data_IF_884562832771
#
_entry.id   IF_884562832771
#
_cell.length_a   1.000
_cell.length_b   1.000
_cell.length_c   1.000
_cell.angle_alpha   90.00
_cell.angle_beta   90.00
_cell.angle_gamma   90.00
#
_symmetry.space_group_name_H-M   'P 1'
#
loop_
_entity.id
_entity.type
_entity.pdbx_description
1 polymer ?
#
# COMPACT_ATOMS: atom_id res chain seq x y z
N UNK A 1 13.01 8.83 -22.13
CA UNK A 1 13.53 8.82 -20.73
C UNK A 1 12.52 8.54 -19.67
N UNK A 2 13.42 8.02 -18.88
CA UNK A 2 12.67 8.01 -17.39
C UNK A 2 12.89 8.63 -16.70
N UNK A 3 12.14 9.52 -15.88
CA UNK A 3 12.53 10.76 -14.62
C UNK A 3 11.93 9.82 -13.50
N UNK A 4 12.89 9.88 -12.63
CA UNK A 4 12.80 9.46 -11.13
C UNK A 4 12.23 10.70 -10.26
N UNK A 5 10.87 10.40 -9.36
CA UNK A 5 10.97 11.25 -8.48
C UNK A 5 12.04 11.33 -7.34
N UNK A 6 12.45 10.39 -7.30
CA UNK A 6 13.68 10.21 -5.60
C UNK A 6 14.80 9.56 -6.51
N UNK A 7 15.89 9.57 -6.21
CA UNK A 7 17.03 8.56 -6.37
C UNK A 7 17.33 7.70 -4.80
N UNK A 8 16.39 8.14 -4.03
CA UNK A 8 16.52 7.57 -2.72
C UNK A 8 15.55 7.43 -2.14
N UNK A 9 14.87 5.95 -1.71
CA UNK A 9 13.79 5.65 -1.19
C UNK A 9 13.94 4.66 0.20
N UNK A 10 13.38 4.82 0.72
CA UNK A 10 13.04 3.78 2.11
C UNK A 10 11.69 3.02 2.26
N UNK A 11 11.94 1.94 3.45
CA UNK A 11 10.94 1.03 3.27
C UNK A 11 9.45 1.85 3.57
N UNK A 12 8.04 1.77 3.08
CA UNK A 12 7.23 1.83 3.23
C UNK A 12 6.52 3.46 2.36
N UNK A 13 7.94 3.45 1.36
CA UNK A 13 7.95 4.51 0.41
C UNK A 13 7.37 3.52 -0.84
N UNK A 14 6.46 4.14 -1.76
CA UNK A 14 6.43 3.66 -3.27
C UNK A 14 7.18 4.26 -4.18
N UNK A 15 6.94 3.54 -5.05
CA UNK A 15 8.39 3.48 -6.24
C UNK A 15 7.37 4.69 -7.31
N UNK A 16 8.03 5.99 -7.62
CA UNK A 16 6.76 6.49 -8.45
C UNK A 16 8.60 7.10 -9.54
N UNK A 17 8.26 7.57 -10.53
CA UNK A 17 8.93 7.92 -12.14
C UNK A 17 7.72 7.63 -13.21
N UNK A 18 8.31 8.67 -13.90
CA UNK A 18 7.60 9.59 -15.22
C UNK A 18 8.30 8.70 -16.67
N UNK A 19 7.44 8.12 -17.40
CA UNK A 19 8.04 7.35 -18.71
C UNK A 19 7.78 8.64 -19.36
N UNK A 20 8.75 9.29 -20.03
CA UNK A 20 8.54 10.45 -21.16
C UNK A 20 8.96 9.87 -22.52
N UNK A 21 7.90 10.11 -23.63
CA UNK A 21 8.49 9.39 -24.76
C UNK A 21 8.11 10.70 -25.79
N UNK A 22 9.20 10.19 -27.10
CA UNK A 22 8.64 11.21 -28.31
C UNK A 22 7.83 11.70 -28.86
N UNK A 23 7.05 10.37 -29.12
CA UNK A 23 6.03 10.42 -29.40
C UNK A 23 5.61 8.81 -28.97
N UNK A 24 3.99 8.71 -29.33
CA UNK A 24 2.89 7.58 -29.00
C UNK A 24 2.72 6.35 -29.67
N UNK A 25 3.51 5.76 -30.09
CA UNK A 25 2.96 4.52 -30.94
C UNK A 25 1.65 3.87 -31.18
N UNK A 26 1.26 3.47 -29.54
CA UNK A 26 0.40 2.55 -29.48
C UNK A 26 0.45 1.55 -28.97
N UNK A 27 1.90 1.24 -28.53
CA UNK A 27 2.52 0.02 -28.13
C UNK A 27 2.69 -0.09 -26.74
N UNK A 28 2.97 -0.78 -25.64
CA UNK A 28 3.15 -0.56 -24.40
C UNK A 28 4.89 -0.78 -24.14
N UNK A 29 4.63 0.18 -23.01
CA UNK A 29 6.70 -0.09 -22.54
C UNK A 29 6.24 -0.80 -21.54
N UNK A 30 7.61 -1.89 -22.01
CA UNK A 30 7.93 -2.99 -21.20
C UNK A 30 8.68 -2.34 -20.36
N UNK A 31 8.50 -2.47 -18.49
CA UNK A 31 9.11 -2.26 -17.49
C UNK A 31 9.96 -3.69 -16.53
N UNK A 32 11.34 -3.82 -16.41
CA UNK A 32 11.90 -4.68 -15.65
C UNK A 32 12.56 -3.88 -14.56
N UNK A 33 12.41 -4.19 -12.92
CA UNK A 33 12.51 -4.01 -11.67
C UNK A 33 13.78 -4.91 -11.36
N UNK A 34 15.44 -4.58 -11.19
CA UNK A 34 16.29 -5.66 -10.91
C UNK A 34 16.70 -4.71 -9.25
N UNK A 35 17.28 -5.83 -8.91
CA UNK A 35 18.51 -5.31 -7.96
C UNK A 35 19.99 -5.31 -8.94
N UNK A 36 20.98 -5.11 -7.91
CA UNK A 36 22.03 -5.21 -8.36
C UNK A 36 22.34 -7.03 -8.96
N UNK A 37 22.51 -7.55 -8.03
CA UNK A 37 22.11 -8.88 -8.46
C UNK A 37 21.82 -9.37 -9.87
N UNK A 38 20.88 -8.91 -10.21
CA UNK A 38 20.05 -9.19 -11.77
C UNK A 38 18.76 -9.65 -10.97
N UNK A 39 18.39 -9.84 -9.63
CA UNK A 39 17.25 -10.38 -9.68
C UNK A 39 16.08 -9.07 -9.92
N UNK A 40 15.07 -9.74 -10.44
CA UNK A 40 14.07 -8.35 -11.02
C UNK A 40 12.64 -9.27 -10.92
N UNK A 41 11.77 -8.01 -11.32
CA UNK A 41 10.72 -8.81 -11.48
C UNK A 41 10.02 -9.25 -12.69
N UNK A 42 9.37 -10.11 -13.22
CA UNK A 42 8.66 -10.15 -14.32
C UNK A 42 8.20 -9.01 -15.37
N UNK A 43 8.29 -9.36 -16.85
CA UNK A 43 7.85 -7.81 -17.35
C UNK A 43 6.78 -7.44 -17.23
N UNK A 44 6.89 -6.24 -16.96
CA UNK A 44 5.28 -5.08 -16.57
C UNK A 44 5.23 -4.45 -17.93
N UNK A 45 4.15 -4.47 -18.45
CA UNK A 45 3.18 -3.88 -19.36
C UNK A 45 2.69 -2.90 -18.79
N UNK A 46 3.46 -1.13 -19.46
CA UNK A 46 2.79 -0.28 -18.84
C UNK A 46 2.04 0.53 -20.44
N UNK A 47 0.96 0.57 -20.41
CA UNK A 47 -0.11 1.41 -21.58
C UNK A 47 0.83 2.85 -21.74
N UNK A 48 1.17 3.33 -22.77
CA UNK A 48 1.76 4.40 -23.68
C UNK A 48 0.75 5.48 -23.70
N UNK A 49 0.07 6.71 -22.89
CA UNK A 49 -0.93 7.02 -23.88
C UNK A 49 -0.66 8.90 -24.21
N UNK A 50 0.68 9.27 -23.45
CA UNK A 50 0.63 10.39 -23.65
C UNK A 50 2.63 10.24 -23.52
N UNK A 51 3.17 11.61 -24.00
CA UNK A 51 3.89 12.13 -24.03
C UNK A 51 4.95 11.72 -23.06
N UNK A 52 4.01 12.45 -21.69
CA UNK A 52 4.45 12.10 -20.02
C UNK A 52 3.42 10.69 -19.60
N UNK A 53 3.87 9.58 -19.26
CA UNK A 53 3.05 8.56 -18.29
C UNK A 53 3.66 8.54 -17.01
N UNK A 54 3.28 8.93 -16.04
CA UNK A 54 3.70 8.75 -14.67
C UNK A 54 3.14 7.76 -14.18
N UNK A 55 3.98 6.33 -14.00
CA UNK A 55 3.98 5.10 -13.36
C UNK A 55 4.08 5.53 -11.73
N UNK A 56 3.28 5.00 -11.02
CA UNK A 56 2.85 4.68 -9.44
C UNK A 56 3.26 3.22 -9.15
N UNK A 57 3.84 2.87 -8.34
CA UNK A 57 4.17 1.47 -7.63
C UNK A 57 2.68 1.29 -6.73
N UNK A 58 2.19 0.08 -7.18
CA UNK A 58 0.79 -0.16 -6.43
C UNK A 58 1.42 -0.53 -5.14
N UNK A 59 2.69 -1.57 -4.61
CA UNK A 59 3.14 -1.97 -3.69
C UNK A 59 4.01 -0.80 -2.89
N UNK A 60 4.00 -0.96 -1.68
CA UNK A 60 5.42 -0.08 -1.15
C UNK A 60 6.85 -0.76 -0.90
N UNK A 61 7.84 -0.36 -0.84
CA UNK A 61 8.88 -1.14 -0.22
C UNK A 61 8.73 -2.07 0.79
N UNK A 62 9.02 -3.39 0.79
CA UNK A 62 8.68 -3.71 2.36
C UNK A 62 9.81 -4.82 2.77
N UNK A 63 10.20 -4.69 4.06
CA UNK A 63 11.39 -5.44 4.16
C UNK A 63 11.38 -6.64 3.77
N UNK A 64 10.68 -7.85 3.82
CA UNK A 64 10.56 -9.05 3.30
C UNK A 64 10.88 -9.26 2.45
N UNK A 65 10.72 -8.44 1.03
CA UNK A 65 10.41 -8.34 0.04
C UNK A 65 11.44 -7.79 -0.90
N UNK A 66 12.08 -6.57 -0.26
CA UNK A 66 12.89 -6.06 -1.14
C UNK A 66 14.15 -5.88 -0.20
N UNK A 67 15.44 -6.29 -0.41
CA UNK A 67 16.81 -6.21 0.03
C UNK A 67 16.87 -4.68 -0.09
N UNK A 68 17.89 -4.28 0.90
CA UNK A 68 18.60 -3.09 0.50
C UNK A 68 19.61 -2.95 -0.19
N UNK A 69 19.58 -1.79 -1.06
CA UNK A 69 20.60 -1.66 -1.94
C UNK A 69 20.54 -0.90 -2.94
N UNK A 70 20.67 -0.96 -4.09
CA UNK A 70 21.02 -0.54 -5.54
C UNK A 70 19.55 -0.91 -6.25
N UNK A 71 18.73 -0.47 -7.05
CA UNK A 71 17.71 -0.85 -8.02
C UNK A 71 18.35 -0.48 -9.36
N UNK A 72 17.35 -0.91 -10.43
CA UNK A 72 17.48 -0.31 -11.80
C UNK A 72 15.65 -0.84 -12.07
N UNK A 73 15.42 0.25 -12.98
CA UNK A 73 14.31 0.45 -13.76
C UNK A 73 14.55 0.81 -15.12
N UNK A 74 14.39 -0.64 -15.82
CA UNK A 74 15.20 -0.96 -17.37
C UNK A 74 13.34 -1.05 -18.04
N UNK A 75 13.91 0.10 -18.78
CA UNK A 75 12.36 0.10 -19.67
C UNK A 75 12.85 0.43 -21.33
N UNK A 76 11.54 -0.75 -21.83
CA UNK A 76 12.14 -0.89 -23.10
C UNK A 76 10.56 -0.45 -24.07
N UNK A 77 10.99 0.48 -25.09
CA UNK A 77 9.88 1.19 -25.65
C UNK A 77 10.38 1.09 -26.87
N UNK A 78 9.38 0.74 -27.97
CA UNK A 78 9.93 0.96 -29.51
C UNK A 78 10.96 1.11 -30.03
N UNK A 79 11.65 -0.03 -29.46
CA UNK A 79 13.28 -0.63 -29.72
C UNK A 79 13.82 0.24 -29.29
N UNK A 80 13.67 0.91 -28.03
CA UNK A 80 15.05 2.11 -27.37
C UNK A 80 15.06 1.62 -26.14
N UNK A 81 15.79 1.82 -25.36
CA UNK A 81 16.01 1.33 -23.97
C UNK A 81 16.47 1.99 -23.08
N UNK A 82 15.83 2.13 -21.84
CA UNK A 82 16.22 3.19 -20.77
C UNK A 82 16.48 2.06 -19.66
N UNK A 83 17.43 3.05 -18.78
CA UNK A 83 17.52 2.01 -17.77
C UNK A 83 17.62 3.65 -16.33
N UNK A 84 17.51 3.48 -15.26
CA UNK A 84 17.38 4.66 -14.12
C UNK A 84 17.29 4.01 -13.10
N UNK A 85 18.60 4.91 -12.07
CA UNK A 85 18.58 3.76 -11.00
C UNK A 85 18.34 4.57 -9.57
N UNK A 86 17.89 4.22 -8.40
CA UNK A 86 17.97 4.37 -7.29
C UNK A 86 18.21 3.78 -5.98
N UNK A 87 18.30 3.86 -4.84
CA UNK A 87 18.81 3.24 -4.01
C UNK A 87 17.58 2.96 -2.61
N UNK A 88 17.37 1.73 -2.41
CA UNK A 88 16.62 1.50 -1.43
C UNK A 88 17.46 1.36 0.20
N UNK A 89 16.89 2.11 0.95
CA UNK A 89 17.86 2.51 2.35
C UNK A 89 17.19 2.06 3.45
N UNK A 90 17.45 1.78 4.69
CA UNK A 90 16.80 1.01 5.74
C UNK A 90 15.81 2.49 6.53
N UNK A 91 14.46 2.28 7.18
CA UNK A 91 14.24 3.67 8.14
C UNK A 91 13.45 2.92 9.36
N UNK A 92 13.36 3.34 10.26
CA UNK A 92 12.39 3.06 10.91
C UNK A 92 10.62 2.71 10.87
N UNK A 93 10.71 3.44 9.83
CA UNK A 93 9.16 3.09 9.36
C UNK A 93 8.53 1.74 9.52
N UNK A 94 7.40 1.86 10.41
CA UNK A 94 6.81 0.57 10.36
C UNK A 94 5.67 1.00 8.62
N UNK A 95 5.39 -0.39 8.01
CA UNK A 95 4.22 -0.08 6.81
C UNK A 95 3.11 -1.07 7.51
N UNK A 96 1.80 -0.80 7.10
CA UNK A 96 0.88 -1.41 7.18
C UNK A 96 1.22 -2.40 5.33
N UNK A 97 1.31 -3.57 6.11
CA UNK A 97 1.59 -4.64 4.92
C UNK A 97 0.36 -4.54 3.40
N UNK A 98 1.03 -4.78 2.72
CA UNK A 98 0.39 -4.61 1.05
C UNK A 98 -0.99 -5.90 1.56
N UNK A 99 -0.76 -6.88 2.39
CA UNK A 99 -2.31 -7.83 2.03
C UNK A 99 -3.11 -6.87 2.85
N UNK A 100 -3.10 -5.98 3.53
CA UNK A 100 -4.56 -5.18 4.02
C UNK A 100 -5.05 -4.55 2.70
N UNK A 101 -4.23 -3.83 1.55
CA UNK A 101 -4.85 -3.17 0.83
C UNK A 101 -5.99 -4.20 -0.15
N UNK A 102 -5.69 -5.39 0.01
CA UNK A 102 -6.91 -6.31 -0.46
C UNK A 102 -8.16 -7.09 0.61
N UNK A 103 -8.08 -6.62 1.88
CA UNK A 103 -8.96 -6.52 2.68
C UNK A 103 -10.08 -5.24 2.82
N UNK A 104 -9.14 -3.93 2.48
CA UNK A 104 -9.46 -3.03 2.11
C UNK A 104 -10.53 -2.77 0.81
N UNK A 105 -10.08 -3.45 0.02
CA UNK A 105 -10.93 -3.30 -1.31
C UNK A 105 -12.38 -4.64 -1.37
N UNK A 106 -11.86 -4.91 -0.59
CA UNK A 106 -12.83 -6.15 -0.22
C UNK A 106 -14.44 -5.29 0.64
N UNK A 107 -13.47 -4.93 1.96
CA UNK A 107 -14.48 -4.11 3.07
C UNK A 107 -15.21 -2.59 1.98
N UNK A 108 -14.73 -1.86 1.43
CA UNK A 108 -14.86 -1.02 0.35
C UNK A 108 -15.75 -1.19 -0.44
N UNK A 109 -16.11 -2.66 -0.90
CA UNK A 109 -17.18 -3.06 -2.04
C UNK A 109 -18.15 -3.91 -1.23
N UNK A 110 -18.14 -3.52 0.23
CA UNK A 110 -18.83 -4.24 1.57
C UNK A 110 -19.24 -5.99 1.09
N UNK A 111 -18.03 -6.54 0.93
CA UNK A 111 -18.44 -7.88 0.87
C UNK A 111 -17.68 -8.24 1.92
N UNK A 112 -16.79 -7.87 2.85
CA UNK A 112 -16.48 -7.79 4.88
C UNK A 112 -16.96 -7.24 5.21
N UNK A 113 -17.23 -7.20 6.45
CA UNK A 113 -17.84 -6.42 7.76
C UNK A 113 -16.95 -5.66 8.28
N UNK A 114 -17.14 -4.43 8.27
CA UNK A 114 -15.99 -3.31 9.61
C UNK A 114 -15.37 -4.01 10.75
N UNK A 115 -15.69 -5.35 11.58
CA UNK A 115 -15.34 -6.24 12.17
C UNK A 115 -14.22 -6.89 11.70
N UNK A 116 -14.46 -7.32 10.82
CA UNK A 116 -13.76 -8.69 9.50
C UNK A 116 -12.23 -7.47 9.15
N UNK A 117 -12.68 -6.15 8.88
CA UNK A 117 -11.48 -5.17 8.72
C UNK A 117 -10.65 -5.04 9.60
N UNK A 118 -11.28 -4.49 10.43
CA UNK A 118 -10.27 -4.40 12.15
C UNK A 118 -9.66 -6.07 12.60
N UNK A 119 -10.57 -6.61 12.35
CA UNK A 119 -10.12 -7.93 12.56
C UNK A 119 -8.71 -8.48 11.74
N UNK A 120 -8.37 -7.97 10.26
CA UNK A 120 -7.71 -8.01 9.75
C UNK A 120 -6.73 -7.08 10.36
N UNK A 121 -7.09 -5.90 10.75
CA UNK A 121 -5.84 -4.85 10.82
C UNK A 121 -5.08 -5.45 11.89
N UNK A 122 -5.85 -6.65 13.38
CA UNK A 122 -5.57 -6.94 14.24
C UNK A 122 -4.32 -7.61 14.38
N UNK A 123 -4.58 -8.56 13.05
CA UNK A 123 -3.88 -10.13 12.74
C UNK A 123 -2.38 -9.25 11.86
N UNK A 124 -2.30 -8.54 11.44
CA UNK A 124 -1.63 -8.16 9.89
C UNK A 124 -0.32 -6.81 10.31
N UNK A 125 -1.41 -6.05 11.34
CA UNK A 125 -0.46 -4.94 11.15
C UNK A 125 0.04 -4.87 12.04
N UNK A 126 1.55 -4.36 12.40
CA UNK A 126 2.18 -4.07 13.56
C UNK A 126 1.65 -3.51 14.87
N UNK A 127 1.48 -3.84 16.21
CA UNK A 127 0.74 -3.47 16.61
C UNK A 127 1.19 -1.56 17.22
N UNK A 128 2.66 -1.23 17.14
CA UNK A 128 2.97 -0.31 17.14
C UNK A 128 2.63 0.95 16.26
N UNK A 129 2.02 0.25 15.06
CA UNK A 129 1.69 1.54 14.15
C UNK A 129 -0.12 1.53 14.82
N UNK A 130 -0.96 0.37 14.75
CA UNK A 130 -2.14 0.51 15.01
C UNK A 130 -2.15 -0.66 16.21
N UNK A 131 -2.95 -0.33 17.53
CA UNK A 131 -3.21 -1.09 18.61
C UNK A 131 -4.64 -1.28 18.55
N UNK A 132 -5.16 -2.32 18.57
CA UNK A 132 -6.32 -3.17 19.17
C UNK A 132 -6.28 -3.26 20.38
N UNK A 133 -7.25 -2.65 21.61
CA UNK A 133 -6.86 -2.91 22.84
C UNK A 133 -8.12 -4.13 23.13
N UNK A 134 -9.11 -4.70 22.27
CA UNK A 134 -9.62 -5.69 22.27
C UNK A 134 -9.65 -6.70 21.65
N UNK A 135 -10.11 -7.75 22.17
CA UNK A 135 -10.07 -8.97 21.37
C UNK A 135 -11.22 -9.26 20.69
N UNK A 136 -10.81 -10.02 19.19
CA UNK A 136 -11.93 -10.08 18.29
C UNK A 136 -12.28 -11.34 18.05
N UNK A 137 -13.49 -12.07 18.00
CA UNK A 137 -14.33 -12.97 17.90
C UNK A 137 -15.65 -13.18 17.51
N UNK A 138 -15.23 -14.45 17.24
CA UNK A 138 -16.92 -14.59 16.75
C UNK A 138 -18.29 -13.79 16.88
N UNK A 139 -18.25 -13.65 18.71
CA UNK A 139 -19.63 -13.57 19.52
C UNK A 139 -19.24 -11.59 19.08
N UNK A 140 -18.24 -10.98 18.97
CA UNK A 140 -18.37 -9.98 19.24
C UNK A 140 -17.84 -8.76 16.85
N UNK A 141 -17.47 -10.01 16.53
CA UNK A 141 -16.74 -9.58 14.87
C UNK A 141 -18.34 -8.49 14.12
N UNK A 142 -19.17 -9.19 14.13
CA UNK A 142 -20.36 -8.33 13.98
C UNK A 142 -20.97 -7.27 15.07
N UNK A 143 -20.37 -7.05 15.74
CA UNK A 143 -21.25 -6.02 16.49
C UNK A 143 -19.79 -4.65 16.71
N UNK A 144 -18.59 -4.95 15.78
CA UNK A 144 -17.80 -3.95 15.58
C UNK A 144 -18.44 -2.85 14.26
N UNK A 145 -18.60 -1.48 14.36
CA UNK A 145 -18.63 -0.54 13.52
C UNK A 145 -17.84 0.36 12.94
N UNK A 146 -17.63 0.90 12.57
CA UNK A 146 -16.37 2.18 11.71
C UNK A 146 -17.44 2.92 11.15
N UNK A 147 -17.05 4.71 11.67
CA UNK A 147 -17.66 5.80 10.75
C UNK A 147 -18.04 5.65 9.55
N UNK A 148 -18.85 5.75 8.70
CA UNK A 148 -19.05 5.59 6.82
C UNK A 148 -17.94 6.53 5.96
N UNK A 149 -17.35 7.89 6.55
CA UNK A 149 -16.33 8.57 6.57
C UNK A 149 -14.86 7.75 6.24
N UNK A 150 -14.79 6.69 6.94
CA UNK A 150 -13.32 5.82 6.71
C UNK A 150 -13.15 5.11 5.68
N UNK A 151 -14.36 5.03 4.84
CA UNK A 151 -14.11 4.08 3.34
C UNK A 151 -13.51 5.22 3.16
N UNK A 152 -13.87 6.42 3.06
CA UNK A 152 -12.84 7.57 2.15
C UNK A 152 -11.27 7.84 2.45
N UNK A 153 -11.25 7.55 3.78
CA UNK A 153 -9.79 7.77 4.08
C UNK A 153 -9.21 6.05 3.49
N UNK A 154 -9.85 4.89 3.68
CA UNK A 154 -8.83 3.52 3.16
C UNK A 154 -8.82 4.14 1.85
N UNK A 155 -10.24 4.69 0.58
CA UNK A 155 -9.81 4.25 -0.65
C UNK A 155 -8.44 5.57 -1.06
N UNK A 156 -8.34 6.68 0.06
CA UNK A 156 -7.14 7.64 -0.36
C UNK A 156 -6.10 6.63 0.16
N UNK A 157 -5.56 5.69 1.14
CA UNK A 157 -4.92 5.41 1.49
C UNK A 157 -4.29 4.33 0.22
N UNK A 158 -5.14 3.20 -0.51
CA UNK A 158 -5.32 2.60 -1.57
C UNK A 158 -4.58 3.60 -2.95
N UNK A 159 -5.04 4.52 -3.00
CA UNK A 159 -4.59 5.66 -4.09
C UNK A 159 -2.95 6.18 -3.58
N UNK A 160 -2.29 5.71 -2.73
CA UNK A 160 -1.38 6.32 -2.16
C UNK A 160 -1.86 8.06 -2.03
N UNK A 161 -2.90 8.70 -1.68
CA UNK A 161 -3.22 9.90 -1.10
C UNK A 161 -2.93 10.34 0.48
N UNK A 162 -3.04 9.15 1.05
CA UNK A 162 -2.53 9.08 2.53
C UNK A 162 -1.74 8.20 2.78
N UNK A 163 -1.66 8.62 3.51
CA UNK A 163 0.44 7.55 3.99
C UNK A 163 0.04 6.92 5.10
N UNK A 164 0.90 5.31 5.07
CA UNK A 164 0.35 4.48 5.95
C UNK A 164 0.39 4.61 7.32
N UNK A 165 1.56 6.01 7.82
CA UNK A 165 0.99 6.89 9.23
C UNK A 165 -0.22 7.51 9.07
N UNK A 166 -0.53 8.69 8.60
CA UNK A 166 -1.95 8.81 8.67
C UNK A 166 -2.83 8.12 8.52
N UNK A 167 -3.25 7.09 7.74
CA UNK A 167 -4.11 5.92 7.95
C UNK A 167 -4.48 5.53 9.71
N UNK A 168 -3.41 5.21 9.56
CA UNK A 168 -3.02 4.55 11.26
C UNK A 168 -3.60 5.70 12.18
N UNK A 169 -3.19 6.67 12.09
CA UNK A 169 -3.99 7.86 13.06
C UNK A 169 -5.06 7.84 13.32
N UNK A 170 -5.50 7.62 11.92
CA UNK A 170 -7.02 7.79 11.61
C UNK A 170 -8.15 6.80 13.20
N UNK A 171 -7.17 5.30 12.47
CA UNK A 171 -7.73 3.84 13.08
C UNK A 171 -7.56 4.31 14.55
N UNK A 172 -6.41 4.74 15.08
CA UNK A 172 -6.24 4.91 16.49
C UNK A 172 -6.92 6.07 16.84
N UNK A 173 -6.93 7.04 16.31
CA UNK A 173 -8.38 8.12 17.03
C UNK A 173 -9.56 7.81 17.64
N UNK A 174 -9.81 6.73 16.30
CA UNK A 174 -11.11 6.28 16.40
C UNK A 174 -11.24 5.25 17.21
N UNK A 175 -10.51 3.95 17.97
CA UNK A 175 -10.54 3.62 18.89
C UNK A 175 -10.22 4.47 20.07
N UNK A 176 -9.20 5.09 20.49
CA UNK A 176 -9.22 6.32 21.60
C UNK A 176 -10.82 6.92 22.00
N UNK A 177 -11.09 7.21 21.11
CA UNK A 177 -12.94 7.65 21.20
C UNK A 177 -13.57 7.25 21.30
N UNK A 178 -13.38 5.40 21.48
CA UNK A 178 -14.61 4.82 20.96
C UNK A 178 -15.39 4.96 20.09
N UNK A 179 -15.50 5.14 19.23
CA UNK A 179 -15.88 5.21 18.09
C UNK A 179 -15.89 3.81 17.65
N UNK A 180 -14.90 3.14 17.45
CA UNK A 180 -14.46 1.83 17.19
C UNK A 180 -14.33 0.40 18.44
N UNK A 181 -15.27 0.23 18.73
CA UNK A 181 -15.22 -0.49 19.83
C UNK A 181 -16.01 -2.28 18.98
N UNK A 182 -15.42 -2.88 20.66
CA UNK A 182 -16.30 -4.40 20.58
C UNK A 182 -17.03 -4.43 21.70
N UNK A 183 -18.63 -3.74 21.56
CA UNK A 183 -19.96 -3.60 22.32
C UNK A 183 -20.01 -5.57 22.66
N UNK A 184 -19.22 -5.06 24.21
CA UNK A 184 -19.45 -6.52 24.87
C UNK A 184 -20.60 -6.19 25.78
N UNK A 185 -22.09 -7.71 25.15
CA UNK A 185 -22.80 -7.39 26.53
C UNK A 185 -22.43 -7.87 27.69
N UNK A 186 -22.14 -7.06 28.66
CA UNK A 186 -22.34 -7.85 30.12
C UNK A 186 -23.90 -8.60 29.77
N UNK A 187 -23.76 -9.80 29.75
CA UNK A 187 -24.77 -10.42 30.21
C UNK A 187 -24.79 -10.11 31.61
N UNK A 188 -25.75 -9.64 32.15
CA UNK A 188 -26.36 -9.79 33.62
C UNK A 188 -26.77 -10.84 33.96
N UNK A 189 -26.09 -11.73 34.46
CA UNK A 189 -26.67 -12.95 35.64
C UNK A 189 -27.52 -12.15 36.14
N UNK A 190 -28.74 -12.66 36.16
CA UNK A 190 -30.02 -12.31 37.19
C UNK A 190 -30.19 -13.63 38.11
#
# INVERSE_FOLDING_TARGET
>A
SIVMEKTTYSYCERLFYIIEVSEVTGDPAIIHIRDEAGKGSSAIPIEISNLENPVPSLIAFEKDTFPLGKYFVDVEYSGSEFTAEFELIDSDNICIPTAIGQFLIEWLNERISDGYMIDAIQKYVDPKLIEIPFEINEGNIHKIDMPDWVKSIGYWWIQGFVSDKEFAQVINYLIDKNFITAHMEIENEI
#
